data_IF_666353253927
#
_entry.id   IF_666353253927
#
_cell.length_a   1.000
_cell.length_b   1.000
_cell.length_c   1.000
_cell.angle_alpha   90.00
_cell.angle_beta   90.00
_cell.angle_gamma   90.00
#
_symmetry.space_group_name_H-M   'P 1'
#
loop_
_entity.id
_entity.type
_entity.pdbx_description
1 polymer ?
#
# COMPACT_ATOMS: atom_id res chain seq x y z
N UNK A 1 -0.24 6.21 9.91
CA UNK A 1 -1.77 5.17 9.90
C UNK A 1 -1.62 4.17 10.27
N UNK A 2 -2.23 3.34 11.42
CA UNK A 2 -2.19 1.58 11.47
C UNK A 2 -4.16 1.36 11.59
N UNK A 3 -4.48 2.11 10.72
CA UNK A 3 -5.68 1.91 11.37
C UNK A 3 -5.76 1.39 9.41
N UNK A 4 -6.70 0.38 9.60
CA UNK A 4 -7.32 -0.48 8.26
C UNK A 4 -8.15 1.06 7.62
N UNK A 5 -8.09 1.17 6.47
CA UNK A 5 -8.90 2.58 5.71
C UNK A 5 -9.63 1.63 4.78
N UNK A 6 -10.76 2.93 4.58
CA UNK A 6 -11.74 2.57 3.52
C UNK A 6 -11.01 1.95 1.82
N UNK A 7 -9.90 2.63 1.59
CA UNK A 7 -9.32 1.68 0.51
C UNK A 7 -8.69 0.25 0.49
N UNK A 8 -8.34 0.31 1.80
CA UNK A 8 -7.92 -1.57 1.96
C UNK A 8 -8.71 -2.20 1.78
N UNK A 9 -10.41 -2.02 2.57
CA UNK A 9 -11.07 -2.67 2.52
C UNK A 9 -11.81 -2.90 0.50
N UNK A 10 -11.72 -2.09 0.16
CA UNK A 10 -12.06 -1.72 -1.40
C UNK A 10 -11.28 -2.44 -1.96
N UNK A 11 -10.58 -2.62 -1.95
CA UNK A 11 -9.09 -4.05 -2.33
C UNK A 11 -9.22 -5.14 -1.85
N UNK A 12 -9.61 -5.51 -0.85
CA UNK A 12 -10.01 -6.96 0.22
C UNK A 12 -11.39 -7.29 -0.43
N UNK A 13 -12.25 -6.11 -0.84
CA UNK A 13 -12.92 -6.76 -1.95
C UNK A 13 -13.25 -6.81 -3.42
N UNK A 14 -11.99 -6.81 -3.84
CA UNK A 14 -11.86 -6.60 -5.43
C UNK A 14 -12.09 -5.77 -6.63
N UNK A 15 -11.93 -4.59 -5.44
CA UNK A 15 -12.69 -3.18 -6.31
C UNK A 15 -11.64 -2.78 -7.05
N UNK A 16 -12.30 -2.13 -8.30
CA UNK A 16 -11.62 -0.96 -8.87
C UNK A 16 -11.94 0.18 -9.14
N UNK A 17 -11.41 0.73 -8.49
CA UNK A 17 -11.94 2.06 -8.67
C UNK A 17 -12.26 3.00 -9.96
N UNK A 18 -11.46 2.95 -10.69
CA UNK A 18 -11.11 3.63 -12.08
C UNK A 18 -10.87 2.47 -13.29
N UNK A 19 -11.61 2.98 -14.10
CA UNK A 19 -11.24 2.10 -15.55
C UNK A 19 -9.52 2.08 -16.28
N UNK A 20 -9.13 2.22 -16.98
CA UNK A 20 -7.37 2.61 -17.19
C UNK A 20 -7.12 4.01 -17.75
N UNK A 21 -8.31 4.55 -18.67
CA UNK A 21 -8.00 6.18 -19.19
C UNK A 21 -8.70 6.83 -17.85
N UNK A 22 -8.76 6.52 -16.89
CA UNK A 22 -9.17 7.65 -15.93
C UNK A 22 -10.39 8.56 -16.22
N UNK A 23 -11.53 7.64 -17.16
CA UNK A 23 -12.20 8.46 -17.64
C UNK A 23 -13.73 7.91 -16.44
N UNK A 24 -14.36 7.11 -16.53
CA UNK A 24 -14.46 6.54 -15.26
C UNK A 24 -14.38 6.01 -14.20
N UNK A 25 -15.47 6.38 -12.93
CA UNK A 25 -15.06 5.69 -11.64
C UNK A 25 -16.18 4.79 -11.04
N UNK A 26 -15.73 3.52 -10.62
CA UNK A 26 -17.03 2.13 -10.44
C UNK A 26 -17.30 2.03 -8.85
N UNK A 27 -17.44 2.82 -7.93
CA UNK A 27 -17.70 3.20 -6.49
C UNK A 27 -18.74 2.81 -6.43
N UNK A 28 -19.74 2.82 -7.47
CA UNK A 28 -21.25 2.70 -6.66
C UNK A 28 -21.56 1.11 -7.51
N UNK A 29 -21.22 0.36 -6.27
CA UNK A 29 -21.19 -1.47 -6.13
C UNK A 29 -21.47 -1.80 -5.10
N UNK A 30 -21.91 -2.76 -4.95
CA UNK A 30 -22.37 -3.86 -3.42
C UNK A 30 -21.49 -4.21 -3.05
N UNK A 31 -19.80 -4.27 -4.12
CA UNK A 31 -19.26 -4.89 -2.87
C UNK A 31 -18.41 -3.65 -2.52
N UNK A 32 -18.22 -2.47 -2.94
CA UNK A 32 -18.38 -0.56 -2.74
C UNK A 32 -18.86 -0.47 -1.30
N UNK A 33 -19.90 -0.60 -1.89
CA UNK A 33 -21.21 -0.75 -0.28
C UNK A 33 -20.44 -1.84 1.01
N UNK A 34 -20.28 -2.78 0.50
CA UNK A 34 -19.96 -3.94 2.12
C UNK A 34 -18.86 -3.46 2.56
N UNK A 35 -17.52 -2.97 1.50
CA UNK A 35 -16.42 -2.19 1.89
C UNK A 35 -16.45 -0.73 2.49
N UNK A 36 -17.31 -0.55 2.73
CA UNK A 36 -17.65 1.12 3.55
C UNK A 36 -18.37 0.67 4.98
N UNK A 37 -19.34 -0.20 4.81
CA UNK A 37 -20.21 -0.81 5.92
C UNK A 37 -19.11 -1.65 6.80
N UNK A 38 -17.99 -2.13 6.24
CA UNK A 38 -17.18 -3.46 6.84
C UNK A 38 -16.38 -1.76 7.74
N UNK A 39 -15.54 -1.11 7.33
CA UNK A 39 -14.58 -0.05 7.59
C UNK A 39 -15.39 1.08 8.91
N UNK A 40 -16.89 1.13 8.60
CA UNK A 40 -17.70 1.60 9.76
C UNK A 40 -17.67 0.41 11.05
N UNK A 41 -18.26 -0.59 10.85
CA UNK A 41 -17.62 -1.50 12.04
C UNK A 41 -16.94 -1.43 12.52
N UNK A 42 -15.89 -1.59 11.57
CA UNK A 42 -14.47 -1.67 12.40
C UNK A 42 -14.16 -0.55 13.36
N UNK A 43 -14.47 0.76 13.01
CA UNK A 43 -14.43 1.93 13.31
C UNK A 43 -15.41 1.96 14.90
N UNK A 44 -16.44 1.52 14.45
CA UNK A 44 -17.56 1.31 16.04
C UNK A 44 -16.93 0.42 16.92
N UNK A 45 -16.47 -0.75 16.60
CA UNK A 45 -15.81 -1.76 17.20
C UNK A 45 -14.05 -1.22 18.13
N UNK A 46 -13.27 -0.25 17.51
CA UNK A 46 -12.12 0.93 18.19
C UNK A 46 -12.89 1.92 18.66
N UNK A 47 -14.30 2.36 18.82
CA UNK A 47 -14.76 3.27 19.32
C UNK A 47 -13.61 4.25 18.71
N UNK A 48 -14.17 4.74 17.02
CA UNK A 48 -13.38 5.71 16.37
C UNK A 48 -11.99 6.15 17.16
N UNK A 49 -11.37 5.16 17.95
CA UNK A 49 -9.71 5.41 18.05
C UNK A 49 -8.63 5.47 16.70
N UNK A 50 -8.05 5.99 16.86
CA UNK A 50 -7.17 6.81 15.61
C UNK A 50 -5.88 5.93 16.73
N UNK A 51 -5.37 4.04 15.83
CA UNK A 51 -4.05 3.71 16.39
C UNK A 51 -3.15 4.43 16.01
N UNK A 52 -2.25 4.77 17.27
CA UNK A 52 -0.84 5.04 17.22
C UNK A 52 0.43 4.17 16.65
N UNK A 53 1.33 4.97 16.32
CA UNK A 53 2.83 4.15 16.15
C UNK A 53 2.92 3.31 17.58
N UNK A 54 3.05 4.27 18.28
CA UNK A 54 3.13 4.41 19.81
C UNK A 54 2.23 2.99 20.42
N UNK A 55 1.71 2.77 20.06
CA UNK A 55 0.56 1.86 20.76
C UNK A 55 0.94 0.49 19.99
N UNK A 56 1.31 0.39 18.89
CA UNK A 56 1.84 -0.89 18.11
C UNK A 56 3.01 -1.04 18.81
N UNK A 57 3.87 -0.12 19.10
CA UNK A 57 5.32 -0.49 19.90
C UNK A 57 5.12 -1.31 21.25
N UNK A 58 4.32 -0.78 21.66
CA UNK A 58 3.32 -1.21 23.36
C UNK A 58 3.18 -2.29 22.89
N UNK A 59 3.30 -2.86 22.13
CA UNK A 59 2.19 -4.22 22.15
C UNK A 59 0.54 -4.19 22.44
N UNK A 60 -0.05 -2.62 22.30
CA UNK A 60 -1.50 -2.75 22.83
C UNK A 60 -2.10 -2.81 21.24
N UNK A 61 -1.80 -3.17 20.42
CA UNK A 61 -2.56 -3.68 19.24
C UNK A 61 -2.24 -5.10 18.82
N UNK A 62 -3.30 -5.58 18.22
CA UNK A 62 -2.84 -6.76 17.99
C UNK A 62 -2.87 -7.09 16.88
N UNK A 63 -3.66 -6.49 15.84
CA UNK A 63 -3.13 -6.77 13.80
C UNK A 63 -3.37 -4.86 13.82
N UNK A 64 -2.31 -4.62 13.00
CA UNK A 64 -2.30 -3.48 12.48
C UNK A 64 -1.24 -3.47 11.14
N UNK A 65 -2.27 -2.89 9.74
CA UNK A 65 -1.85 -2.79 8.51
C UNK A 65 -0.60 -2.09 8.43
N UNK A 66 -0.07 -2.20 7.50
CA UNK A 66 1.46 -1.71 7.46
C UNK A 66 2.11 -1.82 6.01
N UNK A 67 2.97 -0.90 5.84
CA UNK A 67 3.68 -1.27 3.88
C UNK A 67 5.14 -1.97 4.53
N UNK A 68 5.52 -2.59 3.33
CA UNK A 68 6.85 -2.92 3.82
C UNK A 68 7.55 -2.07 3.98
N UNK A 69 8.16 -0.79 3.68
CA UNK A 69 8.64 0.42 3.41
C UNK A 69 8.37 0.43 5.61
N UNK A 70 7.23 0.33 6.38
CA UNK A 70 7.27 0.20 7.50
C UNK A 70 8.01 -0.72 8.33
N UNK A 71 7.43 -2.08 7.77
CA UNK A 71 8.05 -3.22 8.33
C UNK A 71 9.53 -3.46 8.41
N UNK A 72 10.17 -2.66 7.19
CA UNK A 72 11.38 -2.73 7.17
C UNK A 72 12.05 -1.58 8.20
N UNK A 73 11.06 -0.70 8.80
CA UNK A 73 11.85 0.02 10.23
C UNK A 73 11.51 -0.24 11.31
N UNK A 74 11.40 -1.81 11.09
CA UNK A 74 11.19 -2.59 12.83
C UNK A 74 12.08 -3.47 12.93
N UNK A 75 13.02 -3.79 11.51
CA UNK A 75 13.46 -4.56 11.70
C UNK A 75 15.14 -3.92 11.88
N UNK A 76 15.71 -4.72 12.81
CA UNK A 76 17.19 -3.70 13.60
C UNK A 76 18.08 -3.92 12.19
N UNK A 77 18.06 -2.70 11.60
CA UNK A 77 19.51 -2.79 11.45
C UNK A 77 20.54 -2.60 12.13
N UNK A 78 22.09 -2.95 12.13
CA UNK A 78 23.00 -3.40 12.98
C UNK A 78 23.34 -2.60 14.22
N UNK A 79 22.95 -0.97 12.86
CA UNK A 79 23.26 0.16 14.90
C UNK A 79 21.63 0.38 15.13
N UNK A 80 20.56 0.13 15.10
CA UNK A 80 19.07 0.16 15.03
C UNK A 80 19.55 -0.67 16.82
N UNK A 81 19.82 0.40 17.63
CA UNK A 81 19.03 -0.65 19.24
C UNK A 81 17.64 -0.72 18.83
N UNK A 82 17.73 -2.45 19.50
CA UNK A 82 15.92 -2.88 20.06
C UNK A 82 15.10 -1.83 20.77
N UNK A 83 14.59 -1.06 19.74
CA UNK A 83 14.01 0.44 21.01
C UNK A 83 12.67 0.24 21.05
N UNK A 84 11.72 -1.68 20.47
CA UNK A 84 10.57 -1.41 20.51
C UNK A 84 9.91 -3.01 20.91
N UNK A 85 10.36 -3.96 21.48
CA UNK A 85 10.21 -5.31 21.96
C UNK A 85 10.20 -5.93 23.09
N UNK A 86 8.89 -5.87 23.44
CA UNK A 86 9.29 -7.14 24.95
C UNK A 86 7.60 -7.59 24.35
N UNK A 87 7.48 -7.53 22.96
CA UNK A 87 6.71 -8.62 22.69
C UNK A 87 7.14 -9.03 21.25
N UNK A 88 6.33 -10.60 20.96
CA UNK A 88 6.55 -11.49 19.46
C UNK A 88 5.50 -10.78 18.27
N UNK A 89 5.90 -10.57 17.31
CA UNK A 89 5.12 -9.90 16.42
C UNK A 89 5.27 -10.50 14.91
N UNK A 90 4.27 -11.44 13.91
CA UNK A 90 4.75 -11.69 12.59
C UNK A 90 3.74 -10.92 11.73
N UNK A 91 3.89 -10.95 10.18
CA UNK A 91 3.46 -10.55 9.45
C UNK A 91 2.80 -11.22 8.51
N UNK A 92 1.63 -11.21 8.36
CA UNK A 92 0.49 -11.98 7.33
C UNK A 92 -0.25 -11.54 5.82
N UNK A 93 -0.19 -11.99 5.14
CA UNK A 93 -0.92 -11.31 3.97
C UNK A 93 -2.22 -10.32 4.66
N UNK A 94 -2.55 -9.40 3.94
CA UNK A 94 -3.81 -8.31 4.46
C UNK A 94 -5.13 -9.90 4.00
N UNK A 95 -6.13 -10.16 5.17
CA UNK A 95 -7.19 -10.91 4.35
C UNK A 95 -7.78 -10.06 2.91
N UNK A 96 -8.83 -11.40 2.77
CA UNK A 96 -9.24 -11.19 1.40
C UNK A 96 -10.60 -12.07 1.13
N UNK A 97 -11.32 -11.11 0.96
CA UNK A 97 -13.21 -11.80 0.65
C UNK A 97 -12.81 -12.96 -0.12
N UNK A 98 -12.23 -13.54 -1.28
CA UNK A 98 -12.31 -14.22 -2.58
C UNK A 98 -10.96 -14.62 -2.60
N UNK A 99 -10.58 -15.66 -2.57
CA UNK A 99 -9.21 -15.83 -3.65
C UNK A 99 -8.26 -15.26 -4.02
N UNK A 100 -9.37 -14.99 -5.20
CA UNK A 100 -8.94 -14.48 -6.36
C UNK A 100 -8.58 -12.65 -6.69
N UNK A 101 -8.90 -12.30 -5.16
CA UNK A 101 -8.78 -10.79 -4.90
C UNK A 101 -7.74 -10.26 -4.41
N UNK A 102 -7.11 -8.71 -4.94
CA UNK A 102 -5.69 -8.66 -4.60
C UNK A 102 -6.04 -7.39 -3.37
N UNK A 103 -5.56 -7.96 -2.44
CA UNK A 103 -5.75 -7.30 -0.99
C UNK A 103 -4.89 -6.20 -0.57
N UNK A 104 -3.53 -6.16 -1.20
CA UNK A 104 -2.46 -5.05 -1.46
C UNK A 104 -2.39 -3.77 -2.70
N UNK A 105 -1.77 -3.25 -2.26
CA UNK A 105 -1.03 -2.03 -3.32
C UNK A 105 0.54 -1.82 -3.07
N UNK A 106 0.55 -1.84 -4.94
CA UNK A 106 2.14 -1.43 -5.19
C UNK A 106 2.07 -0.49 -5.39
N UNK A 107 3.12 0.58 -5.03
CA UNK A 107 3.20 2.27 -4.80
C UNK A 107 4.85 1.18 -5.47
N UNK A 108 5.24 2.45 -6.47
CA UNK A 108 6.38 2.84 -7.30
C UNK A 108 6.59 4.33 -7.73
N UNK A 109 8.10 4.13 -7.14
CA UNK A 109 8.80 5.55 -7.47
C UNK A 109 9.32 5.66 -9.09
N UNK A 110 8.78 6.51 -9.65
CA UNK A 110 8.67 6.28 -11.17
C UNK A 110 9.68 7.34 -11.47
N UNK A 111 10.87 7.52 -11.96
CA UNK A 111 12.00 8.73 -12.31
C UNK A 111 11.78 8.63 -14.26
N UNK A 112 12.15 9.89 -14.58
CA UNK A 112 11.58 10.54 -15.78
C UNK A 112 13.18 11.29 -16.49
N UNK A 113 12.74 11.60 -17.27
CA UNK A 113 14.26 12.73 -18.14
C UNK A 113 13.27 13.68 -18.19
N UNK A 114 13.55 15.04 -17.87
CA UNK A 114 13.13 16.17 -18.69
C UNK A 114 13.36 16.29 -19.82
N UNK A 115 12.32 16.59 -20.90
CA UNK A 115 12.37 16.54 -22.90
C UNK A 115 13.28 17.96 -23.15
N UNK A 116 13.62 18.79 -21.57
CA UNK A 116 14.04 19.85 -21.97
C UNK A 116 15.82 19.78 -21.74
N UNK A 117 16.13 18.36 -21.19
CA UNK A 117 17.72 18.47 -20.65
C UNK A 117 17.94 18.46 -21.54
N UNK A 118 19.43 18.84 -21.62
CA UNK A 118 20.75 18.89 -22.87
C UNK A 118 21.56 18.09 -22.52
N UNK A 119 21.39 16.66 -21.44
CA UNK A 119 22.34 15.61 -21.05
C UNK A 119 21.25 14.62 -21.21
N UNK A 120 20.35 14.32 -22.40
CA UNK A 120 19.35 13.13 -22.13
C UNK A 120 20.23 12.01 -22.13
N UNK A 121 20.96 11.64 -22.97
CA UNK A 121 22.43 10.41 -23.29
C UNK A 121 22.85 10.21 -21.82
N UNK A 122 23.29 10.88 -21.14
CA UNK A 122 23.75 10.53 -19.81
C UNK A 122 22.78 10.49 -18.51
N UNK A 123 21.80 11.28 -18.87
CA UNK A 123 20.51 10.72 -18.12
C UNK A 123 19.84 9.03 -17.73
N UNK A 124 20.26 8.85 -19.23
CA UNK A 124 19.32 7.36 -19.49
C UNK A 124 20.27 6.59 -18.87
N UNK A 125 21.50 6.65 -19.23
CA UNK A 125 22.53 5.75 -18.69
C UNK A 125 22.45 5.37 -17.08
N UNK A 126 22.31 7.18 -16.63
CA UNK A 126 22.16 6.65 -14.61
C UNK A 126 20.71 6.23 -14.70
N UNK A 127 19.61 6.51 -15.57
CA UNK A 127 18.57 5.74 -15.29
C UNK A 127 18.43 4.08 -15.23
N UNK A 128 19.31 4.02 -16.37
CA UNK A 128 19.68 2.13 -16.69
C UNK A 128 20.31 1.88 -15.48
N UNK A 129 21.80 2.49 -15.17
CA UNK A 129 22.60 2.23 -13.89
C UNK A 129 21.41 1.87 -12.65
N UNK A 130 20.33 2.80 -12.45
CA UNK A 130 19.44 2.86 -10.99
C UNK A 130 18.67 1.72 -11.17
N UNK A 131 18.12 1.05 -12.33
CA UNK A 131 17.10 0.05 -12.65
C UNK A 131 17.82 -0.75 -13.13
N UNK A 132 18.72 -1.39 -13.98
CA UNK A 132 18.83 -2.18 -13.99
C UNK A 132 20.04 -2.69 -13.62
N UNK A 133 21.69 -2.30 -13.16
CA UNK A 133 22.17 -2.66 -12.86
C UNK A 133 22.15 -3.72 -11.46
N UNK A 134 22.29 -4.65 -11.61
CA UNK A 134 22.11 -5.87 -10.17
C UNK A 134 22.82 -5.29 -9.16
N UNK A 135 24.40 -4.66 -8.72
CA UNK A 135 24.87 -4.79 -7.86
C UNK A 135 24.46 -3.34 -7.14
N UNK A 136 23.76 -2.37 -7.83
CA UNK A 136 23.15 -1.28 -7.78
C UNK A 136 21.94 -1.48 -7.09
N UNK A 137 21.26 -1.99 -8.05
CA UNK A 137 19.57 -2.57 -7.24
C UNK A 137 20.11 -3.18 -5.93
N UNK A 138 20.85 -4.00 -5.13
CA UNK A 138 21.71 -4.72 -3.95
C UNK A 138 21.96 -3.60 -3.17
N UNK A 139 22.34 -2.47 -3.64
CA UNK A 139 22.65 -1.58 -2.50
C UNK A 139 21.30 -0.70 -2.28
N UNK A 140 20.41 -0.41 -3.43
CA UNK A 140 19.35 0.47 -3.34
C UNK A 140 18.33 -0.18 -2.06
N UNK A 141 18.44 -2.03 -2.42
CA UNK A 141 17.46 -2.73 -1.47
C UNK A 141 18.48 -2.63 0.23
N UNK A 142 19.11 -2.35 -0.13
CA UNK A 142 19.87 -2.63 1.66
C UNK A 142 20.28 -1.23 2.28
N UNK A 143 20.23 -0.13 1.68
CA UNK A 143 20.31 1.34 2.05
C UNK A 143 18.91 1.87 1.54
N UNK A 144 18.01 1.19 0.88
CA UNK A 144 16.45 1.67 0.91
C UNK A 144 15.36 0.96 1.63
N UNK A 145 14.12 1.63 1.91
CA UNK A 145 12.89 0.74 2.01
C UNK A 145 11.69 0.51 1.54
N UNK A 146 12.50 0.56 0.26
CA UNK A 146 11.72 -0.35 -0.99
C UNK A 146 12.12 -1.69 -0.80
N UNK A 147 11.39 -1.91 -1.75
CA UNK A 147 12.28 -4.03 -2.64
C UNK A 147 12.31 -3.21 -4.45
N UNK A 148 13.59 -4.25 -4.24
CA UNK A 148 14.28 -3.85 -6.05
C UNK A 148 13.29 -4.12 -7.24
N UNK A 149 13.17 -3.40 -7.73
CA UNK A 149 12.73 -3.52 -9.71
C UNK A 149 12.79 -4.95 -10.13
N UNK A 150 14.04 -5.69 -9.66
CA UNK A 150 14.44 -6.82 -10.62
C UNK A 150 14.21 -8.03 -9.71
N UNK A 151 12.63 -8.55 -9.93
CA UNK A 151 12.61 -9.92 -9.08
C UNK A 151 13.83 -10.78 -9.08
N UNK A 152 14.90 -11.16 -9.54
CA UNK A 152 15.95 -11.63 -9.05
C UNK A 152 16.84 -11.24 -7.90
N UNK A 153 16.72 -9.82 -7.70
CA UNK A 153 17.32 -9.23 -6.38
C UNK A 153 16.81 -9.69 -5.37
N UNK A 154 15.45 -9.68 -5.06
CA UNK A 154 14.05 -9.68 -4.21
C UNK A 154 14.39 -11.30 -3.54
N UNK A 155 14.84 -11.68 -4.57
CA UNK A 155 15.36 -13.51 -4.36
C UNK A 155 16.82 -14.04 -3.65
N UNK A 156 17.35 -12.67 -4.04
CA UNK A 156 18.89 -13.13 -4.14
C UNK A 156 19.21 -13.80 -2.34
N UNK A 157 20.21 -14.63 -2.49
CA UNK A 157 20.85 -15.08 -0.71
C UNK A 157 20.66 -14.11 0.21
N UNK A 158 21.78 -12.65 -0.43
CA UNK A 158 22.20 -11.93 -0.05
C UNK A 158 21.11 -11.14 0.89
N UNK A 159 19.98 -10.88 -0.11
CA UNK A 159 18.66 -10.44 -0.10
C UNK A 159 17.96 -11.12 1.00
N UNK A 160 17.64 -12.20 0.77
CA UNK A 160 16.94 -13.07 1.95
C UNK A 160 18.16 -13.02 3.31
N UNK A 161 19.06 -13.19 3.13
CA UNK A 161 20.16 -13.14 4.47
C UNK A 161 19.92 -11.86 5.41
N UNK A 162 19.81 -10.51 4.31
CA UNK A 162 19.88 -10.07 5.41
C UNK A 162 18.35 -9.51 5.67
N UNK A 163 16.82 -9.81 5.11
CA UNK A 163 15.64 -9.85 5.72
C UNK A 163 15.92 -11.30 6.79
N UNK A 164 16.60 -12.62 6.89
CA UNK A 164 16.56 -13.10 7.92
C UNK A 164 17.51 -13.40 9.10
N UNK A 165 18.35 -12.56 8.94
CA UNK A 165 19.86 -12.77 9.94
C UNK A 165 19.36 -12.34 11.13
N UNK A 166 18.33 -11.19 11.42
CA UNK A 166 18.36 -10.70 12.56
C UNK A 166 17.36 -11.75 13.74
N UNK A 167 16.47 -12.40 13.65
CA UNK A 167 15.93 -13.15 14.57
C UNK A 167 15.65 -14.67 13.69
N UNK A 168 16.16 -15.35 14.50
CA UNK A 168 16.16 -16.97 14.82
C UNK A 168 14.91 -17.06 14.49
N UNK A 169 13.58 -16.27 15.27
CA UNK A 169 12.22 -16.31 15.55
C UNK A 169 11.51 -15.12 14.41
N UNK A 170 11.93 -14.47 13.78
CA UNK A 170 11.05 -13.45 13.10
C UNK A 170 11.47 -13.53 11.97
N UNK A 171 11.58 -14.91 10.91
CA UNK A 171 11.95 -14.58 9.45
C UNK A 171 10.71 -14.10 9.00
N UNK A 172 10.82 -12.76 8.66
CA UNK A 172 9.73 -13.07 6.73
C UNK A 172 10.28 -14.11 5.85
N UNK A 173 8.44 -14.82 6.02
CA UNK A 173 9.19 -15.61 5.07
C UNK A 173 9.31 -15.24 3.94
N UNK A 174 10.02 -14.90 3.06
CA UNK A 174 10.84 -14.55 1.99
C UNK A 174 9.36 -14.89 0.82
N UNK A 175 8.71 -16.05 1.05
CA UNK A 175 7.65 -16.70 0.23
C UNK A 175 6.02 -15.81 0.67
N UNK A 176 6.11 -15.15 1.64
CA UNK A 176 5.01 -13.80 2.35
C UNK A 176 5.09 -12.76 0.96
N UNK A 177 6.58 -12.16 0.66
CA UNK A 177 6.80 -11.44 -0.42
C UNK A 177 6.25 -11.22 -1.26
N UNK A 178 6.55 -12.61 -1.97
CA UNK A 178 6.55 -13.06 -3.24
C UNK A 178 4.22 -13.29 -3.18
N UNK A 179 4.05 -13.62 -2.46
CA UNK A 179 3.01 -13.69 -2.53
C UNK A 179 1.79 -12.71 -2.54
N UNK A 180 2.58 -11.64 -1.60
CA UNK A 180 1.57 -10.27 -1.45
C UNK A 180 1.72 -9.76 -2.67
N UNK A 181 3.25 -9.67 -3.69
CA UNK A 181 3.34 -9.40 -4.70
C UNK A 181 2.67 -9.54 -5.81
N UNK A 182 1.86 -10.87 -5.79
CA UNK A 182 1.41 -11.76 -7.03
C UNK A 182 0.13 -11.32 -7.00
N UNK A 183 -0.48 -10.37 -5.26
CA UNK A 183 -1.97 -10.44 -5.19
C UNK A 183 -1.93 -8.70 -4.69
N UNK A 184 -0.89 -8.09 -5.49
CA UNK A 184 -1.00 -6.69 -5.56
C UNK A 184 -2.01 -5.75 -6.44
N UNK A 185 -2.56 -4.95 -6.25
CA UNK A 185 -3.16 -3.86 -7.57
C UNK A 185 -2.41 -3.00 -7.73
N UNK A 186 -2.30 -2.37 -8.85
CA UNK A 186 -1.68 -1.32 -9.80
C UNK A 186 -2.89 -0.22 -10.09
N UNK A 187 -2.19 0.72 -9.46
CA UNK A 187 -3.28 1.97 -9.88
C UNK A 187 -3.29 2.45 -11.05
N UNK A 188 -4.24 2.57 -11.78
CA UNK A 188 -4.90 3.55 -12.60
C UNK A 188 -4.08 4.85 -12.77
N UNK A 189 -3.22 5.26 -13.62
CA UNK A 189 -1.86 6.31 -14.12
C UNK A 189 -2.92 6.98 -15.05
N UNK A 190 -3.85 7.94 -14.55
CA UNK A 190 -4.15 9.39 -15.06
C UNK A 190 -3.89 10.47 -14.49
N UNK A 191 -3.82 11.87 -14.99
CA UNK A 191 -3.81 12.58 -14.67
C UNK A 191 -4.05 13.36 -13.53
N UNK A 192 -5.49 12.92 -13.26
CA UNK A 192 -6.15 13.46 -11.86
C UNK A 192 -6.48 12.28 -11.13
N UNK A 193 -5.80 11.21 -10.98
CA UNK A 193 -6.05 9.77 -10.75
C UNK A 193 -5.84 10.62 -8.57
N UNK A 194 -5.08 11.01 -8.30
CA UNK A 194 -4.46 11.72 -7.07
C UNK A 194 -5.88 12.46 -6.45
N UNK A 195 -6.13 13.52 -7.14
CA UNK A 195 -7.00 14.65 -6.63
C UNK A 195 -8.21 14.14 -6.68
N UNK A 196 -9.16 12.94 -7.53
CA UNK A 196 -10.33 12.03 -7.48
C UNK A 196 -10.19 11.16 -6.23
N UNK A 197 -9.28 10.72 -6.17
CA UNK A 197 -8.99 9.52 -4.68
C UNK A 197 -9.24 10.62 -3.54
N UNK A 198 -8.53 11.79 -3.35
CA UNK A 198 -8.86 12.72 -2.53
C UNK A 198 -10.03 12.84 -2.29
N UNK A 199 -10.83 13.32 -3.10
CA UNK A 199 -12.19 13.96 -3.38
C UNK A 199 -13.40 12.50 -2.71
N UNK A 200 -12.65 11.68 -3.30
CA UNK A 200 -13.30 9.94 -2.80
C UNK A 200 -13.02 9.67 -1.12
N UNK A 201 -12.07 10.04 -0.95
CA UNK A 201 -11.19 9.94 0.88
C UNK A 201 -12.31 10.88 1.46
N UNK A 202 -12.30 12.01 1.69
CA UNK A 202 -13.00 13.43 2.09
C UNK A 202 -14.85 12.54 2.33
N UNK A 203 -15.21 12.16 0.94
CA UNK A 203 -16.56 11.89 0.77
C UNK A 203 -16.61 10.76 1.64
N UNK A 204 -16.02 9.32 1.77
CA UNK A 204 -16.42 8.51 2.28
C UNK A 204 -16.16 8.46 4.32
N UNK A 205 -15.13 9.33 4.10
CA UNK A 205 -14.64 9.30 6.12
C UNK A 205 -16.43 10.71 6.28
N UNK A 206 -16.62 11.29 5.25
CA UNK A 206 -18.15 12.04 5.77
C UNK A 206 -18.86 11.20 6.32
N UNK A 207 -19.11 9.90 5.06
CA UNK A 207 -20.57 9.46 5.00
C UNK A 207 -20.46 8.09 6.52
N UNK A 208 -18.93 8.29 6.63
CA UNK A 208 -18.67 7.02 7.80
C UNK A 208 -19.15 7.79 9.23
N UNK A 209 -18.52 8.72 9.20
CA UNK A 209 -18.36 9.70 10.28
C UNK A 209 -19.99 10.49 10.51
N UNK A 210 -20.98 10.87 9.51
CA UNK A 210 -22.47 11.65 9.82
C UNK A 210 -23.32 10.13 9.68
N UNK A 211 -22.67 8.89 9.53
CA UNK A 211 -23.30 8.02 9.14
C UNK A 211 -24.61 7.77 8.37
N UNK A 212 -24.39 8.83 6.88
CA UNK A 212 -25.27 9.35 6.02
C UNK A 212 -25.77 8.04 5.36
N UNK A 213 -26.45 7.30 4.41
CA UNK A 213 -27.32 6.45 3.96
C UNK A 213 -26.06 6.10 2.80
N UNK A 214 -25.37 5.04 2.82
CA UNK A 214 -24.53 4.81 2.24
C UNK A 214 -24.36 4.46 0.50
N UNK A 215 -25.72 4.05 0.54
CA UNK A 215 -26.19 3.73 -1.17
C UNK A 215 -26.48 4.88 -2.01
N UNK A 216 -26.93 5.86 -1.35
CA UNK A 216 -27.43 7.09 -1.84
C UNK A 216 -25.81 7.86 -2.02
N UNK A 217 -24.97 7.75 -0.88
CA UNK A 217 -23.60 8.71 -0.73
C UNK A 217 -22.98 8.48 -2.12
N UNK A 218 -22.69 7.20 -2.28
CA UNK A 218 -21.96 6.20 -3.20
C UNK A 218 -22.58 6.49 -4.79
N UNK A 219 -23.69 6.68 -4.81
CA UNK A 219 -24.40 6.73 -6.08
C UNK A 219 -23.84 8.59 -6.53
N UNK A 220 -24.15 9.01 -5.42
CA UNK A 220 -23.96 10.44 -5.88
C UNK A 220 -22.42 10.96 -5.86
N UNK A 221 -21.85 10.44 -5.04
CA UNK A 221 -20.05 10.34 -4.91
C UNK A 221 -19.57 9.96 -6.50
N UNK A 222 -20.09 8.95 -7.15
CA UNK A 222 -19.72 8.57 -8.63
C UNK A 222 -20.43 9.26 -9.73
N UNK A 223 -21.11 9.64 -9.65
CA UNK A 223 -21.49 11.16 -10.49
C UNK A 223 -20.69 12.11 -10.26
N UNK A 224 -20.36 12.81 -8.99
CA UNK A 224 -19.30 13.78 -8.88
C UNK A 224 -17.98 13.93 -9.49
N UNK A 225 -17.43 12.33 -8.89
CA UNK A 225 -16.15 12.41 -9.74
C UNK A 225 -16.39 11.67 -11.21
N UNK A 226 -17.09 11.15 -11.74
CA UNK A 226 -17.06 11.13 -13.00
C UNK A 226 -17.27 12.37 -14.19
N UNK A 227 -17.87 13.66 -13.24
CA UNK A 227 -18.27 14.85 -13.60
C UNK A 227 -16.92 15.48 -13.74
N UNK A 228 -16.21 15.12 -12.52
CA UNK A 228 -15.07 16.00 -12.63
C UNK A 228 -14.03 15.45 -13.35
N UNK A 229 -14.10 14.08 -14.05
CA UNK A 229 -13.00 13.43 -14.95
C UNK A 229 -13.06 13.90 -15.87
N UNK A 230 -13.94 14.23 -16.40
CA UNK A 230 -14.63 14.92 -18.03
C UNK A 230 -14.72 16.10 -18.04
N UNK A 231 -14.63 16.85 -17.07
CA UNK A 231 -14.14 18.37 -17.32
C UNK A 231 -12.36 18.61 -17.37
#
# INVERSE_FOLDING_TARGET
CYNFSWLNSMYSHGIRLFDEDGKECFIDQDEAKEAVIFVEKLNKLNQEHIITKEEFNTGKVAFAPMSFAQYRTYKPYPWRVKKFSDFEWDCIKMPLISSNDKGSEISSLLMGISSRSKNADIAWEFLKMLTYEKETQKDLYKYSQGISSLKSINKSEDIVCLLGKDNKENQINVNLLDEVMNKTLEHSRFKKYNQALNLIDIKINDMIRNKSDIDIGLLELQKDINKYLNE
#
